data_IF_317592261102
#
_entry.id   IF_317592261102
#
_cell.length_a   1.000
_cell.length_b   1.000
_cell.length_c   1.000
_cell.angle_alpha   90.00
_cell.angle_beta   90.00
_cell.angle_gamma   90.00
#
_symmetry.space_group_name_H-M   'P 1'
#
loop_
_entity.id
_entity.type
_entity.pdbx_description
1 polymer ?
#
# COMPACT_ATOMS: atom_id res chain seq x y z
N UNK A 1 -10.57 12.89 -11.26
CA UNK A 1 -11.73 12.38 -11.36
C UNK A 1 -11.91 10.59 -12.30
N UNK A 2 -11.72 9.80 -11.59
CA UNK A 2 -12.06 8.43 -12.04
C UNK A 2 -13.43 7.35 -12.07
N UNK A 3 -13.90 6.90 -12.92
CA UNK A 3 -14.90 6.48 -12.89
C UNK A 3 -14.50 4.86 -12.57
N UNK A 4 -15.25 4.34 -11.41
CA UNK A 4 -15.45 3.30 -10.91
C UNK A 4 -16.33 2.40 -10.71
N UNK A 5 -16.66 0.61 -10.77
CA UNK A 5 -17.84 -0.11 -10.26
C UNK A 5 -17.18 -0.26 -8.80
N UNK A 6 -18.76 0.29 -8.00
CA UNK A 6 -18.48 -0.03 -6.74
C UNK A 6 -18.68 -1.55 -6.36
N UNK A 7 -18.81 -2.68 -7.66
CA UNK A 7 -19.58 -4.12 -7.51
C UNK A 7 -17.80 -4.48 -7.71
N UNK A 8 -17.40 -4.00 -8.29
CA UNK A 8 -15.66 -4.77 -8.49
C UNK A 8 -14.86 -3.82 -7.21
N UNK A 9 -15.38 -2.92 -6.89
CA UNK A 9 -14.30 -2.48 -5.37
C UNK A 9 -14.80 -3.51 -4.13
N UNK A 10 -15.84 -3.96 -4.33
CA UNK A 10 -16.59 -4.86 -2.76
C UNK A 10 -15.81 -6.25 -3.35
N UNK A 11 -15.63 -6.80 -4.49
CA UNK A 11 -14.91 -7.74 -4.50
C UNK A 11 -13.62 -7.94 -4.32
N UNK A 12 -12.72 -6.45 -4.35
CA UNK A 12 -11.30 -6.37 -4.91
C UNK A 12 -10.98 -6.23 -3.37
N UNK A 13 -11.49 -5.51 -2.25
CA UNK A 13 -11.20 -5.21 -1.11
C UNK A 13 -12.55 -5.73 0.12
N UNK A 14 -12.23 -6.43 1.16
CA UNK A 14 -13.04 -6.50 2.32
C UNK A 14 -13.90 -5.08 2.91
N UNK A 15 -12.21 -4.22 2.93
CA UNK A 15 -12.90 -2.61 3.66
C UNK A 15 -13.37 -1.79 2.29
N UNK A 16 -13.37 -2.04 1.16
CA UNK A 16 -14.21 -1.28 0.43
C UNK A 16 -15.53 -2.42 0.04
N UNK A 17 -15.84 -3.49 0.84
CA UNK A 17 -16.78 -4.15 0.32
C UNK A 17 -18.04 -3.70 1.63
N UNK A 18 -16.84 -3.46 3.08
CA UNK A 18 -18.09 -2.53 3.76
C UNK A 18 -18.96 -1.18 3.37
N UNK A 19 -17.40 -0.41 2.88
CA UNK A 19 -17.71 1.62 2.47
C UNK A 19 -18.43 1.26 1.36
N UNK A 20 -18.69 0.32 0.59
CA UNK A 20 -19.85 0.43 -1.07
C UNK A 20 -20.77 -0.30 -0.43
N UNK A 21 -21.21 -1.25 0.30
CA UNK A 21 -22.44 -1.86 1.17
C UNK A 21 -23.67 -1.21 0.67
N UNK A 22 -24.40 -1.44 -0.32
CA UNK A 22 -26.07 -0.67 -0.33
C UNK A 22 -26.37 -0.59 0.76
N UNK A 23 -26.82 -2.13 1.53
CA UNK A 23 -27.56 -2.00 2.80
C UNK A 23 -26.53 -1.31 3.95
N UNK A 24 -25.07 -0.77 3.53
CA UNK A 24 -24.30 -0.60 5.04
C UNK A 24 -25.25 1.38 5.36
N UNK A 25 -23.92 1.53 6.77
CA UNK A 25 -24.38 2.64 7.37
C UNK A 25 -23.29 3.70 6.75
N UNK A 26 -22.40 3.44 6.08
CA UNK A 26 -21.46 4.69 5.14
C UNK A 26 -22.06 5.38 4.27
N UNK A 27 -21.94 6.57 4.27
CA UNK A 27 -22.51 7.59 3.12
C UNK A 27 -21.65 6.98 1.83
N UNK A 28 -20.34 6.53 1.86
CA UNK A 28 -20.18 6.30 0.41
C UNK A 28 -20.95 4.73 0.03
N UNK A 29 -21.60 4.66 0.78
CA UNK A 29 -22.80 3.36 0.10
C UNK A 29 -23.81 4.06 -1.07
N UNK A 30 -23.63 5.28 -0.82
CA UNK A 30 -25.33 5.72 -1.61
C UNK A 30 -24.71 6.97 -2.33
N UNK A 31 -23.46 7.10 -2.68
CA UNK A 31 -22.81 8.70 -2.78
C UNK A 31 -22.53 8.54 -4.57
N UNK A 32 -22.87 9.33 -5.42
CA UNK A 32 -22.38 9.33 -6.87
C UNK A 32 -21.34 9.64 -6.89
N UNK A 33 -20.41 9.84 -6.30
CA UNK A 33 -18.99 10.48 -5.83
C UNK A 33 -18.36 10.47 -4.62
N UNK A 34 -17.00 9.95 -4.42
CA UNK A 34 -16.47 9.69 -3.22
C UNK A 34 -15.35 10.61 -3.66
N UNK A 35 -14.87 11.00 -2.31
CA UNK A 35 -13.62 11.86 -2.18
C UNK A 35 -12.74 11.06 -1.12
N UNK A 36 -11.30 10.76 -1.51
CA UNK A 36 -10.39 10.62 -0.72
C UNK A 36 -8.97 11.33 -0.46
N UNK A 37 -9.36 12.68 0.56
CA UNK A 37 -8.20 13.48 0.41
C UNK A 37 -7.09 13.27 1.03
N UNK A 38 -6.95 12.20 1.84
CA UNK A 38 -5.75 12.00 2.37
C UNK A 38 -4.88 10.68 1.60
N UNK A 39 -5.71 10.68 0.18
CA UNK A 39 -4.81 9.07 -0.33
C UNK A 39 -3.81 9.46 -1.44
N UNK A 40 -2.58 9.28 -1.44
CA UNK A 40 -1.86 9.72 -2.65
C UNK A 40 -2.78 9.12 -3.75
N UNK A 41 -2.72 10.19 -4.69
CA UNK A 41 -3.97 9.18 -5.59
C UNK A 41 -3.33 8.83 -7.35
N UNK A 42 -1.93 8.91 -7.13
CA UNK A 42 -1.23 8.13 -8.10
C UNK A 42 -1.10 6.39 -7.76
N UNK A 43 -0.67 6.50 -6.76
CA UNK A 43 -0.79 5.13 -5.76
C UNK A 43 -2.13 4.30 -5.83
N UNK A 44 -3.02 5.08 -5.06
CA UNK A 44 -4.70 4.70 -5.29
C UNK A 44 -5.04 4.65 -7.07
N UNK A 45 -4.61 4.88 -7.85
CA UNK A 45 -4.81 5.15 -9.14
C UNK A 45 -4.61 3.74 -9.93
N UNK A 46 -3.10 3.12 -9.80
CA UNK A 46 -2.41 1.72 -9.84
C UNK A 46 -3.45 0.67 -8.94
N UNK A 47 -4.15 0.87 -8.16
CA UNK A 47 -4.75 -0.52 -7.02
C UNK A 47 -6.26 -0.43 -7.84
N UNK A 48 -6.88 0.87 -8.20
CA UNK A 48 -7.89 0.38 -8.58
C UNK A 48 -8.10 0.39 -9.91
N UNK A 49 -6.71 0.58 -10.56
CA UNK A 49 -6.70 -0.18 -12.37
C UNK A 49 -6.56 -1.89 -12.21
N UNK A 50 -5.45 -2.21 -11.48
CA UNK A 50 -5.52 -3.53 -10.76
C UNK A 50 -6.66 -4.30 -10.62
N UNK A 51 -7.90 -3.36 -10.00
CA UNK A 51 -8.98 -4.03 -9.65
C UNK A 51 -9.82 -3.90 -10.66
N UNK A 52 -9.66 -3.30 -11.61
CA UNK A 52 -10.80 -3.33 -12.79
C UNK A 52 -9.56 -4.03 -14.00
N UNK A 53 -8.82 -4.87 -14.08
CA UNK A 53 -8.47 -5.56 -14.63
C UNK A 53 -7.47 -4.42 -15.47
N UNK A 54 -7.27 -3.33 -15.73
CA UNK A 54 -6.86 -2.61 -16.29
C UNK A 54 -5.15 -2.71 -16.70
N UNK A 55 -5.13 -3.81 -16.79
CA UNK A 55 -3.19 -4.02 -16.02
C UNK A 55 -2.08 -3.40 -17.47
N UNK A 56 -2.50 -3.22 -18.58
CA UNK A 56 -1.97 -2.35 -19.34
C UNK A 56 -1.68 -0.73 -19.12
N UNK A 57 -2.36 -0.56 -18.13
CA UNK A 57 -2.06 0.85 -17.38
C UNK A 57 -1.31 0.51 -16.18
N UNK A 58 -1.12 -0.65 -15.79
CA UNK A 58 -0.61 -0.51 -14.46
C UNK A 58 1.43 -0.31 -14.93
N UNK A 59 2.04 0.36 -14.10
CA UNK A 59 3.48 0.61 -14.46
C UNK A 59 4.22 -0.92 -14.17
N UNK A 60 4.83 -1.36 -14.90
CA UNK A 60 5.96 -2.29 -14.71
C UNK A 60 7.20 -2.21 -13.44
N UNK A 61 7.27 -1.25 -13.35
CA UNK A 61 8.56 -0.21 -12.28
C UNK A 61 7.46 0.54 -11.05
N UNK A 62 7.63 0.92 -10.25
CA UNK A 62 7.65 1.91 -9.15
C UNK A 62 8.83 2.07 -8.80
N UNK A 63 8.97 3.80 -8.34
CA UNK A 63 10.15 3.95 -7.54
C UNK A 63 9.80 3.63 -6.21
N UNK A 64 11.18 4.03 -5.13
CA UNK A 64 11.00 3.29 -3.85
C UNK A 64 9.67 4.25 -3.14
N UNK A 65 9.38 5.49 -3.38
CA UNK A 65 8.37 6.47 -3.24
C UNK A 65 7.29 6.34 -3.00
N UNK A 66 6.89 5.51 -4.90
CA UNK A 66 5.76 5.11 -5.60
C UNK A 66 5.12 3.56 -4.63
N UNK A 67 6.79 3.01 -4.64
CA UNK A 67 6.09 1.91 -4.01
C UNK A 67 5.82 2.00 -2.48
N UNK A 68 6.32 2.49 -1.50
CA UNK A 68 5.39 3.08 -0.36
C UNK A 68 4.44 3.78 -0.35
N UNK A 69 4.41 4.25 -0.94
CA UNK A 69 2.86 5.28 -1.30
C UNK A 69 1.31 3.81 -1.65
N UNK A 70 2.00 2.91 -2.23
CA UNK A 70 1.03 1.60 -2.95
C UNK A 70 0.97 0.83 -1.92
N UNK A 71 2.16 0.81 -0.68
CA UNK A 71 2.00 -0.37 -0.35
C UNK A 71 0.95 0.50 1.38
N UNK A 72 1.35 1.76 1.40
CA UNK A 72 0.03 2.37 2.49
C UNK A 72 -1.40 2.17 2.18
N UNK A 73 -1.85 2.15 0.58
CA UNK A 73 -3.08 2.09 0.14
C UNK A 73 -3.58 0.57 0.40
N UNK A 74 -2.12 -0.20 0.27
CA UNK A 74 -2.88 -1.82 -0.06
C UNK A 74 -3.22 -1.82 1.44
N UNK A 75 -2.29 -1.66 2.57
CA UNK A 75 -2.48 -1.43 3.97
C UNK A 75 -3.72 -1.12 4.32
N UNK A 76 -4.25 0.42 3.80
CA UNK A 76 -5.76 0.85 4.28
C UNK A 76 -6.75 0.25 3.72
N UNK A 77 -6.94 -0.06 2.71
CA UNK A 77 -7.83 -0.78 1.94
C UNK A 77 -7.76 -2.12 1.70
N UNK A 78 -7.18 -3.15 2.30
CA UNK A 78 -6.61 -4.59 2.47
C UNK A 78 -6.68 -4.85 1.01
N UNK A 79 -5.81 -4.64 0.24
CA UNK A 79 -5.45 -4.63 -1.32
C UNK A 79 -4.65 -5.76 -2.04
N UNK A 80 -3.66 -6.23 -0.63
CA UNK A 80 -2.53 -6.80 -0.92
C UNK A 80 -2.68 -7.77 -2.11
N UNK A 81 -4.07 -8.77 -1.88
CA UNK A 81 -3.86 -9.90 -2.38
C UNK A 81 -4.21 -9.84 -3.86
N UNK A 82 -5.08 -8.53 -4.35
CA UNK A 82 -4.88 -8.33 -5.97
C UNK A 82 -3.37 -7.80 -6.49
N UNK A 83 -2.60 -6.93 -5.54
CA UNK A 83 -1.33 -6.39 -6.53
C UNK A 83 -0.47 -7.43 -6.19
N UNK A 84 -0.80 -8.78 -5.61
CA UNK A 84 0.49 -9.90 -5.63
C UNK A 84 1.11 -10.08 -6.99
N UNK A 85 0.52 -10.08 -7.35
CA UNK A 85 0.99 -10.29 -9.16
C UNK A 85 2.21 -9.84 -9.61
N UNK A 86 2.66 -8.25 -9.10
CA UNK A 86 3.01 -7.16 -9.19
C UNK A 86 4.50 -7.31 -8.67
N UNK A 87 4.00 -7.78 -7.10
CA UNK A 87 5.22 -7.16 -6.60
C UNK A 87 6.73 -7.63 -6.79
N UNK A 88 6.56 -8.81 -7.00
CA UNK A 88 8.23 -9.40 -7.92
C UNK A 88 8.89 -8.24 -8.43
N UNK A 89 7.71 -7.42 -9.68
CA UNK A 89 8.47 -6.32 -10.68
C UNK A 89 8.83 -5.53 -9.58
N UNK A 90 8.28 -5.05 -8.90
CA UNK A 90 8.51 -4.27 -8.22
C UNK A 90 9.33 -3.54 -6.74
N UNK A 91 9.50 -5.24 -6.44
CA UNK A 91 10.35 -5.11 -5.30
C UNK A 91 11.43 -5.07 -5.63
N UNK A 92 12.02 -5.63 -6.72
CA UNK A 92 13.12 -6.21 -7.06
C UNK A 92 13.81 -7.76 -6.50
N UNK A 93 14.71 -8.05 -6.87
CA UNK A 93 15.08 -9.50 -6.31
C UNK A 93 15.74 -9.39 -5.03
N UNK A 94 16.30 -8.02 -4.88
CA UNK A 94 17.01 -7.89 -3.91
C UNK A 94 16.32 -6.83 -2.67
N UNK A 95 15.33 -7.03 -1.47
CA UNK A 95 14.87 -5.97 -0.87
C UNK A 95 15.72 -6.05 0.75
N UNK A 96 16.55 -4.76 0.46
CA UNK A 96 17.30 -4.24 1.32
C UNK A 96 16.71 -3.33 2.21
N UNK A 97 16.56 -3.16 3.45
CA UNK A 97 16.53 -1.48 3.65
C UNK A 97 18.13 -0.77 3.91
N UNK A 98 18.03 -0.17 3.36
CA UNK A 98 19.30 0.91 3.39
C UNK A 98 18.88 2.32 4.23
N UNK A 99 20.04 2.97 4.94
CA UNK A 99 19.80 3.90 5.43
C UNK A 99 19.20 5.03 4.68
N UNK A 100 18.15 5.79 5.08
CA UNK A 100 17.20 6.74 4.80
C UNK A 100 15.99 6.17 3.96
N UNK A 101 16.00 4.71 3.84
CA UNK A 101 14.61 4.12 3.21
C UNK A 101 14.09 2.95 4.67
N UNK A 102 13.81 3.24 5.60
CA UNK A 102 13.13 2.71 6.69
C UNK A 102 11.53 2.13 6.26
N UNK A 103 11.53 2.93 5.59
CA UNK A 103 10.26 2.77 5.27
C UNK A 103 9.98 1.32 4.26
N UNK A 104 11.07 0.62 4.19
CA UNK A 104 11.43 -0.96 3.53
C UNK A 104 10.70 -2.10 4.32
N UNK A 105 10.51 -1.62 6.29
CA UNK A 105 10.59 -2.38 7.15
C UNK A 105 8.61 -2.43 6.62
N UNK A 106 8.05 -0.96 6.29
CA UNK A 106 6.56 -1.16 6.36
C UNK A 106 6.01 -1.83 5.22
N UNK A 107 7.11 -1.59 3.98
CA UNK A 107 6.93 -2.23 2.85
C UNK A 107 6.94 -4.01 2.90
N UNK A 108 7.92 -4.70 3.81
CA UNK A 108 7.92 -6.11 3.79
C UNK A 108 6.84 -6.35 4.95
N UNK A 109 6.76 -5.78 6.17
CA UNK A 109 4.96 -6.10 6.68
C UNK A 109 4.46 -6.14 5.59
N UNK A 110 3.85 -4.97 4.90
CA UNK A 110 2.45 -5.30 4.27
C UNK A 110 2.57 -6.10 3.20
N UNK A 111 3.21 -6.15 2.41
CA UNK A 111 3.21 -7.80 1.40
C UNK A 111 3.69 -9.05 1.93
N UNK A 112 4.11 -9.14 3.11
CA UNK A 112 4.51 -10.48 3.88
C UNK A 112 5.76 -11.12 3.55
N UNK A 113 6.68 -10.27 3.34
CA UNK A 113 8.19 -10.78 3.50
C UNK A 113 8.86 -10.79 4.37
N UNK A 114 8.49 -11.35 4.80
CA UNK A 114 8.96 -11.62 6.81
C UNK A 114 10.63 -11.74 6.93
N UNK A 115 11.27 -12.66 5.72
CA UNK A 115 12.82 -12.76 5.98
C UNK A 115 13.40 -11.20 6.01
N UNK A 116 12.73 -10.17 4.95
CA UNK A 116 13.34 -9.10 4.42
C UNK A 116 13.00 -8.24 5.94
N UNK A 117 11.75 -8.26 6.69
CA UNK A 117 10.97 -7.07 7.47
C UNK A 117 11.84 -7.63 9.35
N UNK A 118 12.23 -9.11 9.23
CA UNK A 118 13.01 -9.39 10.10
C UNK A 118 14.39 -8.96 10.17
N UNK A 119 15.29 -9.11 9.45
CA UNK A 119 16.41 -9.03 9.05
C UNK A 119 16.56 -6.65 8.73
N UNK A 120 15.37 -6.08 8.54
CA UNK A 120 15.28 -4.67 8.43
C UNK A 120 15.07 -4.72 10.08
N UNK A 121 13.95 -5.24 10.51
CA UNK A 121 13.89 -4.52 12.19
C UNK A 121 15.51 -4.77 13.13
N UNK A 122 15.62 -5.96 12.91
CA UNK A 122 17.03 -6.24 13.29
C UNK A 122 18.79 -4.94 12.74
N UNK A 123 18.56 -5.12 11.71
CA UNK A 123 19.31 -3.55 11.75
C UNK A 123 19.38 -2.41 11.98
N UNK A 124 17.82 -1.93 12.19
CA UNK A 124 17.41 -0.71 12.82
C UNK A 124 17.89 -0.75 13.94
N UNK A 125 17.27 -1.40 14.60
CA UNK A 125 17.40 -2.03 16.02
C UNK A 125 18.69 -1.64 16.54
N UNK A 126 19.86 -2.11 15.78
CA UNK A 126 21.55 -2.36 16.15
C UNK A 126 22.11 -0.66 15.61
N UNK A 127 21.43 0.45 14.76
CA UNK A 127 21.69 1.29 14.67
C UNK A 127 20.96 2.75 15.51
N UNK A 128 19.58 2.23 15.80
CA UNK A 128 19.28 3.37 16.55
C UNK A 128 20.06 3.70 18.07
N UNK A 129 20.45 4.95 18.03
CA UNK A 129 21.08 5.53 19.04
C UNK A 129 19.76 6.43 19.88
N UNK A 130 20.12 6.86 21.05
CA UNK A 130 19.34 7.89 21.69
C UNK A 130 19.71 8.57 22.68
N UNK A 131 19.19 9.88 22.04
CA UNK A 131 19.85 11.09 22.08
C UNK A 131 19.72 11.78 24.07
N UNK A 132 20.46 12.53 24.04
CA UNK A 132 20.36 13.17 25.54
C UNK A 132 18.84 13.43 26.20
N UNK A 133 17.92 13.89 25.13
CA UNK A 133 16.14 13.81 24.99
C UNK A 133 15.26 12.54 25.17
N UNK A 134 16.26 11.39 25.49
CA UNK A 134 15.50 10.48 24.92
C UNK A 134 14.41 10.32 23.79
N UNK A 135 15.74 10.95 22.32
CA UNK A 135 14.80 10.83 21.34
C UNK A 135 15.47 9.64 20.31
N UNK A 136 14.80 8.91 19.53
CA UNK A 136 15.43 7.60 18.71
C UNK A 136 15.84 8.25 17.74
N UNK A 137 17.37 8.52 17.26
CA UNK A 137 17.89 8.77 16.35
C UNK A 137 18.71 7.51 15.24
N UNK A 138 18.48 7.84 14.58
CA UNK A 138 19.39 6.45 13.41
C UNK A 138 19.88 7.17 12.52
#
# INVERSE_FOLDING_TARGET
RVKVSSSVLRLASPVWKSMFNPSGHFLESTAKEVSFPDDDPAALLIVLRIAHLRFKEVPDKLSFKELVSVAVICDKYDTVSIVRPFLSEWTGPEMKVSPGEEEWIFIAWTFGYKDAFTSGVQELVRKVTIDDKGRCMF
#
